data_IF_305310270361
#
_entry.id   IF_305310270361
#
_cell.length_a   1.000
_cell.length_b   1.000
_cell.length_c   1.000
_cell.angle_alpha   90.00
_cell.angle_beta   90.00
_cell.angle_gamma   90.00
#
_symmetry.space_group_name_H-M   'P 1'
#
loop_
_entity.id
_entity.type
_entity.pdbx_description
1 polymer ?
#
# COMPACT_ATOMS: atom_id res chain seq x y z
N UNK A 1 4.77 -18.23 -6.52
CA UNK A 1 5.56 -17.23 -7.87
C UNK A 1 6.20 -16.04 -7.59
N UNK A 2 7.74 -16.31 -7.18
CA UNK A 2 8.54 -14.74 -6.17
C UNK A 2 8.45 -13.77 -7.92
N UNK A 3 7.62 -12.94 -8.55
CA UNK A 3 8.61 -11.93 -8.98
C UNK A 3 9.33 -11.31 -8.68
N UNK A 4 10.39 -10.96 -9.97
CA UNK A 4 11.61 -10.16 -9.02
C UNK A 4 11.66 -8.60 -9.30
N UNK A 5 11.25 -7.52 -9.29
CA UNK A 5 11.31 -6.25 -9.41
C UNK A 5 12.59 -5.17 -9.05
N UNK A 6 13.50 -5.22 -10.38
CA UNK A 6 14.89 -4.50 -10.22
C UNK A 6 14.37 -3.32 -10.25
N UNK A 7 14.50 -2.03 -9.70
CA UNK A 7 14.47 -0.76 -9.65
C UNK A 7 15.47 -0.16 -9.35
N UNK A 8 15.85 0.66 -9.80
CA UNK A 8 17.28 1.81 -9.44
C UNK A 8 16.81 2.40 -8.43
N UNK A 9 17.30 2.76 -7.22
CA UNK A 9 16.88 3.43 -6.34
C UNK A 9 17.63 4.01 -6.04
N UNK A 10 17.07 5.93 -5.97
CA UNK A 10 17.93 6.77 -5.51
C UNK A 10 18.71 6.57 -4.23
N UNK A 11 19.71 7.57 -3.86
CA UNK A 11 20.82 7.11 -2.60
C UNK A 11 19.87 8.10 -1.70
N UNK A 12 18.91 8.57 -2.04
CA UNK A 12 18.27 9.13 -0.82
C UNK A 12 17.18 8.37 -0.05
N UNK A 13 16.51 7.50 -1.17
CA UNK A 13 15.36 6.64 -0.59
C UNK A 13 16.10 5.57 0.15
N UNK A 14 17.36 4.92 -0.57
CA UNK A 14 18.43 3.85 0.14
C UNK A 14 18.89 3.89 1.49
N UNK A 15 19.06 5.55 1.72
CA UNK A 15 19.52 5.89 3.31
C UNK A 15 17.93 5.92 4.01
N UNK A 16 17.42 6.61 3.55
CA UNK A 16 15.84 6.16 3.97
C UNK A 16 15.13 4.74 4.78
N UNK A 17 15.59 3.90 3.66
CA UNK A 17 15.13 2.51 3.53
C UNK A 17 16.50 2.06 4.94
N UNK A 18 17.35 2.30 5.04
CA UNK A 18 18.71 2.07 5.46
C UNK A 18 18.37 2.17 7.32
N UNK A 19 17.97 3.51 7.19
CA UNK A 19 17.40 4.12 8.44
C UNK A 19 16.36 3.37 9.22
N UNK A 20 15.23 2.96 8.26
CA UNK A 20 13.95 2.56 8.96
C UNK A 20 14.31 1.11 9.32
N UNK A 21 15.67 0.13 8.44
CA UNK A 21 15.45 -0.98 8.39
C UNK A 21 16.80 -1.19 9.84
N UNK A 22 17.33 -0.39 9.90
CA UNK A 22 18.45 -0.68 11.41
C UNK A 22 17.08 -0.20 12.69
N UNK A 23 16.16 0.86 12.34
CA UNK A 23 15.23 1.21 13.33
C UNK A 23 14.23 0.17 14.03
N UNK A 24 14.06 -0.35 12.54
CA UNK A 24 12.83 -1.58 12.91
C UNK A 24 13.23 -3.28 13.21
N UNK A 25 15.07 -3.42 12.89
CA UNK A 25 15.07 -4.66 12.86
C UNK A 25 14.94 -5.54 11.70
N UNK A 26 14.07 -4.72 10.99
CA UNK A 26 13.88 -5.87 9.39
C UNK A 26 14.76 -5.46 8.29
N UNK A 27 14.38 -6.56 7.55
CA UNK A 27 14.90 -6.86 6.27
C UNK A 27 15.19 -5.54 5.48
N UNK A 28 15.44 -4.88 4.38
CA UNK A 28 15.19 -3.60 3.57
C UNK A 28 14.15 -4.49 2.57
N UNK A 29 14.29 -5.41 1.80
CA UNK A 29 13.88 -6.12 1.45
C UNK A 29 11.79 -6.36 2.03
N UNK A 30 11.98 -6.81 2.91
CA UNK A 30 10.91 -6.82 4.12
C UNK A 30 10.37 -5.69 3.56
N UNK A 31 10.85 -4.92 4.04
CA UNK A 31 10.17 -3.20 4.71
C UNK A 31 9.79 -2.81 3.16
N UNK A 32 10.10 -2.41 2.20
CA UNK A 32 9.95 -2.26 0.90
C UNK A 32 8.79 -2.66 0.39
N UNK A 33 8.65 -4.27 0.50
CA UNK A 33 7.48 -5.28 0.06
C UNK A 33 6.08 -5.29 1.18
N UNK A 34 6.46 -4.90 2.19
CA UNK A 34 5.02 -4.25 3.05
C UNK A 34 4.66 -2.93 2.66
N UNK A 35 5.62 -1.67 2.11
CA UNK A 35 5.35 -0.86 1.83
C UNK A 35 4.83 -0.54 0.39
N UNK A 36 5.39 -1.61 -0.23
CA UNK A 36 4.43 -1.48 -1.63
C UNK A 36 2.98 -2.45 -1.92
N UNK A 37 2.88 -3.55 -0.68
CA UNK A 37 2.15 -4.11 -0.13
C UNK A 37 0.52 -2.86 0.45
N UNK A 38 1.23 -2.10 1.15
CA UNK A 38 -0.03 -1.14 2.11
C UNK A 38 -0.11 -0.16 0.85
N UNK A 39 0.32 0.63 0.20
CA UNK A 39 0.10 1.43 -0.97
C UNK A 39 -0.55 0.79 -2.32
N UNK A 40 -0.12 -0.51 -2.72
CA UNK A 40 -1.21 -1.10 -3.53
C UNK A 40 -2.34 -1.37 -3.00
N UNK A 41 -2.30 -1.41 -1.22
CA UNK A 41 -3.74 -1.72 -0.87
C UNK A 41 -4.84 -0.52 -0.62
N UNK A 42 -3.89 0.54 -0.40
CA UNK A 42 -4.65 1.66 -0.65
C UNK A 42 -5.27 2.17 -1.05
N UNK A 43 -4.17 2.25 -2.47
CA UNK A 43 -4.93 2.57 -4.08
C UNK A 43 -5.80 1.85 -4.79
N UNK A 44 -5.87 0.80 -4.29
CA UNK A 44 -7.12 -0.33 -4.67
C UNK A 44 -8.28 -0.35 -4.08
N UNK A 45 -8.18 0.46 -2.72
CA UNK A 45 -9.07 0.45 -1.81
C UNK A 45 -9.85 2.00 -2.20
N UNK A 46 -9.22 2.83 -2.77
CA UNK A 46 -9.37 4.31 -3.18
C UNK A 46 -10.30 3.89 -4.70
N UNK A 47 -9.49 3.21 -5.25
CA UNK A 47 -10.45 2.77 -6.94
C UNK A 47 -11.64 1.89 -6.48
N UNK A 48 -11.81 1.07 -5.36
CA UNK A 48 -12.79 0.44 -5.12
C UNK A 48 -13.75 1.31 -4.89
N UNK A 49 -13.40 2.40 -3.58
CA UNK A 49 -14.63 3.06 -3.67
C UNK A 49 -15.30 3.96 -4.40
N UNK A 50 -14.13 4.81 -5.44
CA UNK A 50 -14.45 5.53 -6.44
C UNK A 50 -15.29 4.94 -7.44
N UNK A 51 -15.64 4.03 -7.56
CA UNK A 51 -16.21 2.62 -8.56
C UNK A 51 -17.85 2.24 -7.50
N UNK A 52 -17.36 2.55 -6.19
CA UNK A 52 -18.93 2.05 -5.51
C UNK A 52 -19.30 3.56 -5.17
N UNK A 53 -18.99 4.43 -5.11
CA UNK A 53 -19.18 5.64 -4.86
C UNK A 53 -19.94 6.14 -6.28
N UNK A 54 -19.27 5.90 -8.12
CA UNK A 54 -19.74 5.75 -9.01
C UNK A 54 -21.35 5.54 -9.09
N UNK A 55 -21.07 4.29 -8.58
CA UNK A 55 -22.10 3.25 -8.91
C UNK A 55 -23.23 3.44 -7.58
N UNK A 56 -23.16 4.03 -6.65
CA UNK A 56 -24.44 4.36 -6.04
C UNK A 56 -24.93 6.06 -6.47
N UNK A 57 -25.89 6.18 -6.63
CA UNK A 57 -26.81 7.29 -5.99
C UNK A 57 -27.06 7.59 -5.10
N UNK A 58 -26.23 6.86 -4.47
CA UNK A 58 -26.97 7.32 -2.81
C UNK A 58 -25.61 7.33 -1.64
N UNK A 59 -25.93 8.26 -0.89
CA UNK A 59 -24.66 8.78 0.17
C UNK A 59 -24.75 7.69 1.34
N UNK A 60 -23.06 6.42 0.80
CA UNK A 60 -22.39 5.09 1.50
C UNK A 60 -21.58 6.08 2.30
N UNK A 61 -21.80 5.70 4.10
CA UNK A 61 -20.90 6.49 4.96
C UNK A 61 -19.48 5.22 4.53
N UNK A 62 -18.52 6.12 5.38
CA UNK A 62 -17.31 5.24 5.37
C UNK A 62 -17.30 3.90 6.07
N UNK A 63 -18.21 3.77 7.10
CA UNK A 63 -18.40 2.60 7.97
C UNK A 63 -19.02 1.18 6.95
N UNK A 64 -20.00 1.35 6.05
CA UNK A 64 -20.74 0.72 5.11
C UNK A 64 -19.40 0.17 3.93
N UNK A 65 -18.72 0.57 3.96
CA UNK A 65 -17.55 0.11 2.97
C UNK A 65 -16.88 -0.40 3.68
N UNK A 66 -16.68 -0.44 5.00
CA UNK A 66 -15.50 -1.29 6.13
C UNK A 66 -16.47 -2.25 5.77
N UNK A 67 -17.53 -2.60 6.56
CA UNK A 67 -18.67 -3.76 6.93
C UNK A 67 -18.38 -5.07 5.23
N UNK A 68 -17.97 -4.64 4.13
CA UNK A 68 -18.53 -5.26 2.92
C UNK A 68 -17.06 -5.63 2.74
N UNK A 69 -16.09 -5.18 3.18
CA UNK A 69 -14.77 -5.50 2.73
C UNK A 69 -14.18 -6.81 4.08
N UNK A 70 -14.67 -6.62 5.12
CA UNK A 70 -14.51 -7.54 6.19
C UNK A 70 -14.90 -8.57 6.19
#
# INVERSE_FOLDING_TARGET
>A
MQDTLNIPLTPELRSAIDRLTEAEGLSPEGLVQKALQEFVFVHQFRSLREQLLQKSQADYTDDDIFEMVS
#
